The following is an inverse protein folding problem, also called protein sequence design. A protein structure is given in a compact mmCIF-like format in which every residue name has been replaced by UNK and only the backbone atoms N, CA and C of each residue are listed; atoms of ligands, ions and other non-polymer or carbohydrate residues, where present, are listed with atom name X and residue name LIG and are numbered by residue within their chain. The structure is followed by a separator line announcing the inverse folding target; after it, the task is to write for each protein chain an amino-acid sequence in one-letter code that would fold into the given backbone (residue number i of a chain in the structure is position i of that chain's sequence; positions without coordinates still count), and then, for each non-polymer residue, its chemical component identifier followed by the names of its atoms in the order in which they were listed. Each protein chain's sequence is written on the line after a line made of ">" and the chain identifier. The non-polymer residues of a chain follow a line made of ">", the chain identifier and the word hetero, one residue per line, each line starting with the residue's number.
data_IF_204375655037
#
_entry.id   IF_204375655037
#
_cell.length_a   1.000
_cell.length_b   1.000
_cell.length_c   1.000
_cell.angle_alpha   90.00
_cell.angle_beta   90.00
_cell.angle_gamma   90.00
#
_symmetry.space_group_name_H-M   'P 1'
#
loop_
_entity.id
_entity.type
_entity.pdbx_description
1 polymer ?
#
# COMPACT_ATOMS: atom_id res chain seq x y z
N UNK A 1 -10.80 26.12 15.64
CA UNK A 1 -10.78 25.36 17.14
C UNK A 1 -11.55 24.68 16.74
N UNK A 2 -11.43 23.12 17.19
CA UNK A 2 -12.24 21.98 16.88
C UNK A 2 -12.27 20.97 18.22
N UNK A 3 -14.14 21.08 18.44
CA UNK A 3 -14.39 20.83 19.81
C UNK A 3 -15.09 19.46 19.16
N UNK A 4 -14.09 18.45 20.52
CA UNK A 4 -14.38 17.18 20.11
C UNK A 4 -15.82 16.53 21.15
N UNK A 5 -16.58 16.13 20.86
CA UNK A 5 -17.86 15.65 21.62
C UNK A 5 -18.10 13.95 21.72
N UNK A 6 -18.47 13.76 23.29
CA UNK A 6 -18.35 12.54 23.30
C UNK A 6 -19.16 11.68 22.64
N UNK A 7 -19.13 10.35 22.61
CA UNK A 7 -20.02 9.60 21.75
C UNK A 7 -21.53 9.50 22.17
N UNK A 8 -22.11 9.80 22.91
CA UNK A 8 -23.22 9.96 23.65
C UNK A 8 -23.92 11.27 23.03
N UNK A 9 -22.79 12.30 22.48
CA UNK A 9 -23.28 13.73 22.05
C UNK A 9 -23.21 13.60 20.28
N UNK A 10 -22.35 12.63 19.69
CA UNK A 10 -22.39 11.90 18.50
C UNK A 10 -23.49 11.95 18.03
N UNK A 11 -24.84 11.07 18.53
CA UNK A 11 -26.01 10.57 17.34
C UNK A 11 -26.61 12.47 17.86
N UNK A 12 -26.90 12.97 18.50
CA UNK A 12 -27.50 14.62 18.38
C UNK A 12 -26.86 15.53 17.22
N UNK A 13 -25.30 15.61 17.63
CA UNK A 13 -25.37 16.66 16.59
C UNK A 13 -25.15 16.12 15.20
N UNK A 14 -25.20 14.80 14.88
CA UNK A 14 -25.19 14.02 13.56
C UNK A 14 -26.74 14.14 12.91
N UNK A 15 -27.40 14.10 13.75
CA UNK A 15 -28.81 13.82 13.45
C UNK A 15 -29.25 15.19 12.05
N UNK A 16 -28.89 15.83 12.03
CA UNK A 16 -29.10 17.60 11.90
C UNK A 16 -28.00 17.90 10.27
N UNK A 17 -26.81 17.08 10.27
CA UNK A 17 -25.96 16.60 9.15
C UNK A 17 -26.23 15.51 8.14
N UNK A 18 -26.71 14.71 8.80
CA UNK A 18 -27.04 13.30 7.81
C UNK A 18 -27.83 12.92 6.96
N UNK A 19 -28.11 13.38 6.04
CA UNK A 19 -28.92 13.07 4.70
C UNK A 19 -27.73 12.53 3.54
N UNK A 20 -26.47 12.17 3.44
CA UNK A 20 -26.12 11.60 2.47
C UNK A 20 -24.87 10.42 2.99
N UNK A 21 -25.01 9.48 2.39
CA UNK A 21 -24.45 7.86 1.95
C UNK A 21 -23.03 8.00 2.78
N UNK A 22 -22.77 7.26 3.67
CA UNK A 22 -21.65 6.95 4.71
C UNK A 22 -21.28 5.98 3.66
N UNK A 23 -19.72 6.05 3.56
CA UNK A 23 -18.81 5.17 2.92
C UNK A 23 -17.99 4.56 4.28
N UNK A 24 -18.20 3.04 4.20
CA UNK A 24 -17.38 2.42 4.93
C UNK A 24 -16.26 1.90 4.53
N UNK A 25 -15.25 2.03 5.10
CA UNK A 25 -13.61 1.61 4.63
C UNK A 25 -12.91 1.11 5.39
N UNK A 26 -12.86 -0.50 5.18
CA UNK A 26 -12.00 -1.09 6.28
C UNK A 26 -10.03 -1.19 5.62
N UNK A 27 -9.16 -0.10 6.20
CA UNK A 27 -8.17 -0.22 5.51
C UNK A 27 -6.99 -1.20 5.28
N UNK A 28 -7.61 -2.65 6.77
CA UNK A 28 -6.77 -3.82 5.89
C UNK A 28 -7.49 -4.72 5.05
N UNK A 29 -8.52 -4.64 4.55
CA UNK A 29 -9.03 -4.90 3.10
C UNK A 29 -8.10 -4.70 1.92
N UNK A 30 -8.11 -3.22 2.15
CA UNK A 30 -7.57 -2.38 0.95
C UNK A 30 -6.11 -3.46 1.00
N UNK A 31 -5.37 -2.81 2.09
CA UNK A 31 -3.43 -4.28 2.05
C UNK A 31 -3.70 -5.38 1.74
N UNK A 32 -4.83 -6.16 1.96
CA UNK A 32 -5.17 -7.46 1.67
C UNK A 32 -5.05 -8.02 0.07
N UNK A 33 -6.27 -7.02 -0.41
CA UNK A 33 -6.54 -6.81 -1.51
C UNK A 33 -5.02 -5.76 -2.79
N UNK A 34 -4.56 -5.19 -2.03
CA UNK A 34 -2.89 -5.32 -2.73
C UNK A 34 -2.21 -6.03 -2.89
N UNK A 35 -2.41 -6.67 -1.74
CA UNK A 35 -0.78 -8.43 -1.35
C UNK A 35 -1.49 -9.63 -2.63
N UNK A 36 -2.69 -9.36 -2.54
CA UNK A 36 -3.19 -10.48 -3.60
C UNK A 36 -2.85 -10.12 -5.13
N UNK A 37 -3.56 -8.80 -5.31
CA UNK A 37 -2.98 -8.18 -6.66
C UNK A 37 -2.03 -8.18 -6.99
N UNK A 38 -0.90 -8.10 -5.76
CA UNK A 38 0.64 -8.22 -6.16
C UNK A 38 1.20 -9.86 -6.58
N UNK A 39 0.82 -11.00 -5.85
CA UNK A 39 0.75 -12.12 -6.07
C UNK A 39 0.33 -12.65 -7.07
N UNK A 40 -1.15 -12.15 -7.63
CA UNK A 40 -1.58 -12.40 -9.09
C UNK A 40 -0.67 -12.23 -10.29
N UNK A 41 -0.45 -10.50 -9.81
CA UNK A 41 0.09 -10.15 -10.94
C UNK A 41 1.49 -11.28 -11.27
N UNK A 42 2.08 -11.41 -10.48
CA UNK A 42 3.70 -12.32 -10.14
C UNK A 42 3.18 -13.33 -10.87
N UNK A 43 2.10 -14.27 -10.80
CA UNK A 43 1.72 -15.35 -11.08
C UNK A 43 1.31 -15.44 -12.93
N UNK A 44 0.67 -14.38 -12.91
CA UNK A 44 0.43 -13.94 -14.61
C UNK A 44 1.81 -13.83 -14.94
N UNK A 45 2.63 -13.03 -14.87
CA UNK A 45 4.07 -12.74 -15.89
C UNK A 45 4.62 -13.94 -15.52
N UNK A 46 4.81 -14.82 -14.46
CA UNK A 46 5.44 -16.21 -14.58
C UNK A 46 4.84 -16.90 -15.86
N UNK A 47 3.62 -17.26 -15.51
CA UNK A 47 2.96 -17.76 -16.65
C UNK A 47 3.23 -17.33 -18.13
N UNK A 48 3.08 -15.99 -18.68
CA UNK A 48 3.33 -15.28 -19.46
C UNK A 48 4.32 -15.86 -20.16
N UNK A 49 5.46 -15.05 -19.39
CA UNK A 49 6.84 -15.34 -19.52
C UNK A 49 7.16 -16.85 -20.05
N UNK A 50 7.11 -17.96 -19.42
CA UNK A 50 6.86 -19.15 -19.62
C UNK A 50 6.75 -19.46 -21.24
N UNK A 51 5.59 -19.30 -21.28
CA UNK A 51 4.79 -19.78 -22.35
C UNK A 51 4.90 -19.17 -23.36
N UNK A 52 5.18 -17.52 -23.49
CA UNK A 52 5.95 -16.72 -24.13
C UNK A 52 7.31 -16.09 -24.48
N UNK A 53 8.28 -16.40 -23.58
CA UNK A 53 9.59 -15.84 -23.87
C UNK A 53 10.58 -16.71 -24.06
N UNK A 54 11.20 -17.07 -25.22
CA UNK A 54 12.37 -17.41 -25.62
C UNK A 54 13.61 -17.13 -24.57
N UNK A 55 14.08 -17.43 -23.58
CA UNK A 55 15.07 -16.73 -22.54
C UNK A 55 15.79 -17.66 -22.08
N UNK A 56 16.84 -17.48 -22.56
CA UNK A 56 17.92 -18.09 -21.44
C UNK A 56 18.53 -17.96 -19.82
N UNK A 57 17.32 -18.66 -19.08
CA UNK A 57 17.30 -18.11 -17.48
C UNK A 57 18.90 -18.29 -16.93
N UNK A 58 19.48 -18.60 -17.15
CA UNK A 58 21.09 -19.05 -16.73
C UNK A 58 21.61 -18.17 -17.13
N UNK A 59 21.80 -16.80 -17.85
CA UNK A 59 22.43 -15.97 -18.59
C UNK A 59 21.26 -14.58 -18.65
N UNK A 60 20.58 -14.38 -17.37
CA UNK A 60 19.81 -13.16 -17.62
C UNK A 60 20.79 -11.77 -17.31
N UNK A 61 20.49 -10.37 -17.54
CA UNK A 61 21.13 -9.08 -16.88
C UNK A 61 21.48 -9.63 -15.55
N UNK A 62 19.57 -10.08 -14.73
CA UNK A 62 20.04 -10.48 -13.37
C UNK A 62 21.24 -11.40 -12.69
N UNK A 63 21.72 -12.59 -13.50
CA UNK A 63 22.18 -13.00 -13.02
C UNK A 63 23.99 -12.43 -13.17
N UNK A 64 23.68 -11.68 -14.58
CA UNK A 64 24.90 -10.89 -14.86
C UNK A 64 25.20 -10.06 -13.70
N UNK A 65 24.92 -9.04 -13.32
CA UNK A 65 24.95 -8.31 -12.50
C UNK A 65 24.85 -9.09 -10.70
N UNK A 66 23.60 -9.79 -10.70
CA UNK A 66 23.72 -10.38 -9.24
C UNK A 66 24.01 -11.73 -8.99
N UNK A 67 24.24 -12.37 -9.87
CA UNK A 67 24.68 -13.76 -9.55
C UNK A 67 23.63 -14.69 -9.61
N UNK A 68 22.42 -13.81 -9.62
CA UNK A 68 21.57 -15.12 -10.02
C UNK A 68 19.92 -13.93 -10.41
N UNK A 69 18.91 -14.93 -10.74
CA UNK A 69 17.99 -14.42 -10.75
C UNK A 69 16.58 -14.21 -9.45
N UNK A 70 16.02 -13.04 -9.32
CA UNK A 70 15.25 -12.79 -8.36
C UNK A 70 13.70 -12.83 -9.06
N UNK A 71 12.59 -12.39 -8.24
CA UNK A 71 11.11 -12.82 -8.79
C UNK A 71 11.26 -11.38 -9.85
N UNK A 72 11.86 -10.81 -9.77
CA UNK A 72 11.31 -9.48 -11.43
C UNK A 72 11.74 -9.68 -12.27
N UNK A 73 12.55 -11.09 -12.52
CA UNK A 73 13.21 -11.59 -13.82
C UNK A 73 11.72 -12.22 -15.12
N UNK A 74 10.38 -12.10 -13.88
CA UNK A 74 9.53 -12.82 -14.43
C UNK A 74 8.88 -11.47 -15.18
N UNK A 75 8.62 -10.53 -15.00
CA UNK A 75 8.40 -9.41 -15.31
C UNK A 75 9.58 -8.31 -16.54
N UNK A 76 10.26 -9.10 -16.44
CA UNK A 76 11.56 -8.00 -17.59
C UNK A 76 11.27 -8.14 -19.03
N UNK A 77 10.86 -9.36 -19.27
CA UNK A 77 10.84 -9.45 -20.74
C UNK A 77 9.23 -8.94 -21.15
N UNK A 78 9.78 -8.38 -22.42
CA UNK A 78 8.14 -8.40 -23.40
C UNK A 78 7.58 -10.21 -23.86
N UNK A 79 6.40 -10.17 -23.69
CA UNK A 79 4.96 -9.30 -23.46
C UNK A 79 4.88 -9.40 -21.99
N UNK A 80 5.55 -10.40 -21.19
CA UNK A 80 5.19 -10.31 -19.56
C UNK A 80 5.41 -9.01 -18.86
N UNK A 81 6.14 -8.19 -19.22
CA UNK A 81 6.60 -6.61 -18.82
C UNK A 81 5.30 -6.53 -18.86
N UNK A 82 4.57 -6.20 -19.85
CA UNK A 82 3.51 -5.23 -20.45
C UNK A 82 1.93 -5.93 -19.93
N UNK A 83 2.15 -7.14 -19.42
CA UNK A 83 1.02 -7.96 -18.92
C UNK A 83 0.68 -6.92 -17.48
N UNK A 84 1.87 -6.85 -17.05
CA UNK A 84 2.60 -6.93 -15.37
C UNK A 84 2.41 -5.31 -15.03
N UNK A 85 2.67 -4.75 -16.44
CA UNK A 85 2.31 -3.14 -16.12
C UNK A 85 0.64 -2.72 -15.94
N UNK A 86 -0.09 -3.98 -16.84
CA UNK A 86 -1.60 -3.73 -16.93
C UNK A 86 -2.20 -3.61 -15.30
N UNK A 87 -1.56 -5.01 -14.97
CA UNK A 87 -2.44 -5.12 -13.39
C UNK A 87 -1.64 -4.36 -12.38
N UNK A 88 -0.37 -4.10 -12.24
CA UNK A 88 -0.05 -3.40 -11.30
C UNK A 88 -0.80 -1.87 -10.93
N UNK A 89 -1.79 -1.29 -11.43
CA UNK A 89 -2.47 -0.28 -11.07
C UNK A 89 -3.48 -0.66 -9.85
N UNK A 90 -3.82 -1.88 -10.03
CA UNK A 90 -4.85 -3.04 -8.79
C UNK A 90 -3.75 -3.06 -7.54
N UNK A 91 -2.87 -3.17 -7.57
CA UNK A 91 -1.63 -3.29 -6.66
C UNK A 91 -1.26 -1.80 -5.90
N UNK A 92 -1.18 -0.74 -6.91
CA UNK A 92 -0.76 0.53 -6.15
C UNK A 92 -1.83 1.43 -5.74
N UNK A 93 -2.99 1.22 -6.41
CA UNK A 93 -3.90 2.46 -5.94
C UNK A 93 -4.71 1.06 -4.27
N UNK A 94 -5.11 0.31 -4.80
CA UNK A 94 -5.39 -0.97 -3.26
C UNK A 94 -4.37 0.16 -2.66
N UNK A 95 -2.93 -0.07 -2.15
CA UNK A 95 -2.17 0.12 -1.21
C UNK A 95 -2.08 1.72 -1.03
N UNK A 96 -1.96 2.43 -2.16
CA UNK A 96 -2.31 4.12 -1.64
C UNK A 96 -3.56 4.23 -0.74
N UNK A 97 -4.83 3.67 -1.34
CA UNK A 97 -5.90 4.05 -0.45
C UNK A 97 -5.79 3.55 1.09
N UNK A 98 -4.71 2.18 1.36
CA UNK A 98 -4.36 1.85 2.55
C UNK A 98 -3.46 2.85 3.27
N UNK A 99 -2.37 3.23 2.72
CA UNK A 99 -1.97 4.19 3.18
C UNK A 99 -2.85 5.83 3.43
N UNK A 100 -3.44 6.38 2.76
CA UNK A 100 -4.46 6.97 3.26
C UNK A 100 -5.16 6.91 4.52
N UNK A 101 -5.99 5.43 4.10
CA UNK A 101 -6.62 5.10 5.06
C UNK A 101 -6.07 5.00 6.80
N UNK A 102 -5.04 4.23 6.56
CA UNK A 102 -4.09 4.17 7.56
C UNK A 102 -3.60 5.98 8.38
N UNK A 103 -3.40 6.85 7.23
CA UNK A 103 -2.82 7.95 8.12
C UNK A 103 -4.30 8.43 8.68
N UNK A 104 -5.66 8.55 8.40
CA UNK A 104 -6.82 8.97 8.66
C UNK A 104 -7.23 8.26 10.33
N UNK A 105 -7.01 6.83 10.36
CA UNK A 105 -6.79 6.33 11.32
C UNK A 105 -5.91 6.78 12.47
N UNK A 106 -4.59 7.44 12.12
CA UNK A 106 -3.75 7.92 12.92
C UNK A 106 -4.19 9.14 13.64
N UNK A 107 -4.89 9.86 12.28
CA UNK A 107 -5.49 11.24 13.21
C UNK A 107 -6.93 10.97 13.40
N UNK A 108 -7.69 10.06 13.35
CA UNK A 108 -8.90 10.09 13.93
C UNK A 108 -8.65 9.43 15.64
N UNK A 109 -7.57 8.45 15.98
CA UNK A 109 -6.64 8.52 17.24
C UNK A 109 -6.30 9.46 18.16
N UNK A 110 -5.70 10.41 17.23
CA UNK A 110 -5.09 11.26 17.41
C UNK A 110 -6.17 12.60 18.53
N UNK A 111 -7.60 12.59 17.43
CA UNK A 111 -7.77 13.78 18.02
C UNK A 111 -9.09 13.12 18.97
N UNK A 112 -8.90 11.79 19.40
CA UNK A 112 -9.42 10.80 20.67
C UNK A 112 -8.31 10.82 21.50
N UNK A 113 -7.24 11.49 21.25
CA UNK A 113 -5.77 11.51 22.63
C UNK A 113 -5.41 10.11 22.62
N UNK A 114 -5.22 8.99 21.81
CA UNK A 114 -4.91 7.49 22.19
C UNK A 114 -3.98 7.89 21.20
N UNK A 115 -3.34 8.64 20.43
CA UNK A 115 -2.05 8.80 19.95
C UNK A 115 -1.57 10.15 20.35
N UNK A 116 -0.23 10.18 20.61
CA UNK A 116 1.00 12.07 20.91
C UNK A 116 0.47 13.15 19.07
N UNK A 117 0.57 14.00 19.64
CA UNK A 117 1.03 14.78 18.35
C UNK A 117 2.04 14.77 17.51
N UNK A 118 3.32 14.40 18.42
CA UNK A 118 4.36 13.84 17.91
C UNK A 118 4.25 13.06 17.07
N UNK A 119 3.68 11.56 16.93
CA UNK A 119 3.23 10.75 16.32
C UNK A 119 2.71 10.85 15.22
N UNK A 120 1.41 11.66 15.29
CA UNK A 120 0.52 12.34 13.79
C UNK A 120 1.56 12.98 13.11
N UNK A 121 2.29 13.99 13.20
CA UNK A 121 3.65 14.86 12.72
C UNK A 121 4.73 14.25 11.99
N UNK A 122 5.13 13.32 12.33
CA UNK A 122 6.06 12.01 11.73
C UNK A 122 5.36 10.91 10.75
N UNK A 123 4.12 10.65 11.00
CA UNK A 123 3.12 10.13 9.88
C UNK A 123 2.70 10.50 9.22
N UNK A 124 2.60 12.00 9.09
CA UNK A 124 2.39 12.89 8.28
C UNK A 124 3.23 13.25 6.74
N UNK A 125 4.72 13.16 7.79
CA UNK A 125 5.87 12.92 7.00
C UNK A 125 6.06 11.66 5.95
N UNK A 126 5.65 10.55 7.12
CA UNK A 126 5.61 9.43 6.44
C UNK A 126 5.04 8.94 5.39
N UNK A 127 3.87 8.89 5.39
CA UNK A 127 3.24 9.42 4.61
C UNK A 127 2.94 9.71 2.98
N UNK A 128 3.38 11.07 2.87
CA UNK A 128 4.46 11.45 1.73
C UNK A 128 5.38 10.86 1.74
N UNK A 129 6.40 10.44 1.85
CA UNK A 129 7.14 9.83 1.53
C UNK A 129 7.05 8.45 1.16
N UNK A 130 6.15 7.91 1.72
CA UNK A 130 5.85 6.06 0.93
C UNK A 130 4.75 6.44 0.07
N UNK A 131 4.24 7.41 -0.52
CA UNK A 131 3.50 7.52 -1.40
C UNK A 131 4.49 7.80 -2.24
N UNK A 132 5.53 8.92 -2.24
CA UNK A 132 6.37 8.61 -3.23
C UNK A 132 7.09 7.27 -3.77
N UNK A 133 7.95 6.72 -3.00
CA UNK A 133 8.16 5.97 -3.16
C UNK A 133 7.96 4.38 -3.74
N UNK A 134 6.33 4.83 -3.11
CA UNK A 134 5.33 3.55 -3.81
C UNK A 134 5.16 4.12 -4.86
N UNK A 135 5.12 4.80 -5.28
CA UNK A 135 5.22 5.37 -6.97
C UNK A 135 5.66 5.26 -7.86
N UNK A 136 7.40 5.25 -7.30
CA UNK A 136 8.29 4.97 -7.73
C UNK A 136 8.86 3.34 -8.01
N UNK A 137 8.03 2.17 -6.97
CA UNK A 137 7.88 0.65 -7.75
C UNK A 137 7.49 0.55 -9.47
N UNK A 138 6.84 1.60 -10.20
CA UNK A 138 6.61 1.49 -11.35
C UNK A 138 7.70 1.84 -12.59
N UNK A 139 8.80 1.94 -12.02
CA UNK A 139 9.96 2.74 -12.79
C UNK A 139 10.06 1.14 -13.15
N UNK A 140 10.08 -0.09 -12.34
CA UNK A 140 10.50 -1.93 -12.68
C UNK A 140 9.79 -2.14 -14.24
N UNK A 141 8.53 -1.46 -14.42
CA UNK A 141 8.27 -1.12 -15.55
C UNK A 141 8.33 -0.77 -16.79
N UNK A 142 8.77 0.71 -16.36
CA UNK A 142 8.96 1.40 -17.09
C UNK A 142 10.62 1.59 -18.24
N UNK A 143 11.54 1.49 -17.29
CA UNK A 143 12.85 1.37 -17.42
C UNK A 143 12.97 0.07 -17.89
N UNK A 144 13.83 -0.13 -19.11
CA UNK A 144 14.08 -1.64 -19.39
C UNK A 144 14.89 -2.17 -18.32
N UNK A 145 15.22 -2.97 -18.05
CA UNK A 145 16.44 -3.60 -17.45
C UNK A 145 17.68 -3.79 -18.82
N UNK A 146 17.64 -3.96 -19.67
CA UNK A 146 18.76 -3.76 -20.71
C UNK A 146 18.97 -2.62 -21.14
N UNK A 147 18.65 -1.36 -20.88
CA UNK A 147 18.59 -0.68 -21.03
C UNK A 147 19.87 0.21 -19.86
N UNK A 148 18.94 0.19 -18.94
CA UNK A 148 19.33 1.18 -17.37
C UNK A 148 18.81 -0.07 -16.63
N UNK A 149 19.59 -1.14 -15.93
CA UNK A 149 19.25 -2.25 -14.86
C UNK A 149 19.32 -1.29 -13.50
N UNK A 150 20.03 -0.18 -12.98
CA UNK A 150 20.09 0.69 -12.28
C UNK A 150 18.81 1.39 -12.08
N UNK A 151 18.75 2.32 -12.92
CA UNK A 151 17.21 2.93 -12.90
C UNK A 151 15.84 1.91 -12.83
N UNK A 152 16.11 0.96 -13.32
CA UNK A 152 15.16 -0.63 -12.95
C UNK A 152 15.00 -0.46 -11.71
N UNK A 153 16.10 -0.91 -11.53
CA UNK A 153 16.61 -1.58 -10.07
C UNK A 153 16.16 -0.53 -8.40
N UNK A 154 16.22 0.20 -8.87
CA UNK A 154 16.07 1.61 -7.63
C UNK A 154 14.33 2.09 -7.66
N UNK A 155 13.64 1.40 -8.61
CA UNK A 155 12.41 1.73 -8.23
C UNK A 155 11.67 0.46 -7.51
N UNK A 156 12.10 -0.56 -7.71
CA UNK A 156 12.61 -1.90 -7.01
C UNK A 156 12.85 -1.83 -4.77
N UNK A 157 14.13 -1.39 -4.90
CA UNK A 157 14.72 -0.47 -3.70
C UNK A 157 13.55 0.20 -2.72
N UNK A 158 12.70 1.47 -3.82
CA UNK A 158 11.94 2.01 -3.37
C UNK A 158 11.28 1.60 -2.38
N UNK A 159 10.37 0.29 -3.22
CA UNK A 159 9.33 -0.35 -2.57
C UNK A 159 9.77 -1.24 -1.41
N UNK A 160 11.16 -1.46 -1.35
CA UNK A 160 11.53 -2.13 0.07
C UNK A 160 11.58 -1.31 0.84
N UNK A 161 12.13 0.00 1.25
CA UNK A 161 12.04 1.41 2.31
C UNK A 161 10.63 0.96 2.54
N UNK A 162 9.70 1.51 1.46
CA UNK A 162 8.02 1.97 1.38
C UNK A 162 7.47 0.56 2.95
N UNK A 163 7.41 -0.97 2.62
CA UNK A 163 7.26 -1.59 3.28
C UNK A 163 7.99 -1.94 4.58
N UNK A 164 9.47 -1.39 4.60
CA UNK A 164 10.22 -1.34 6.27
C UNK A 164 9.06 -0.04 6.87
N UNK A 165 8.95 0.77 5.94
CA UNK A 165 8.28 2.36 7.36
C UNK A 165 6.85 1.98 7.50
N UNK A 166 5.74 0.69 6.52
CA UNK A 166 4.54 0.28 6.76
C UNK A 166 4.75 -1.03 8.05
N UNK A 167 5.67 -1.60 8.00
CA UNK A 167 5.73 -2.82 9.08
C UNK A 167 6.33 -1.93 10.27
N UNK A 168 7.54 -1.08 10.65
CA UNK A 168 7.48 0.00 11.98
C UNK A 168 6.46 0.90 12.45
N UNK A 169 5.74 1.59 11.36
CA UNK A 169 4.25 2.56 11.91
C UNK A 169 3.20 1.56 12.40
N UNK A 170 3.41 0.39 11.83
CA UNK A 170 1.97 -0.34 12.02
C UNK A 170 2.29 -0.81 13.84
N UNK A 171 3.41 -1.69 13.60
CA UNK A 171 4.29 -1.77 15.16
C UNK A 171 3.91 -0.87 16.16
N UNK A 172 4.47 0.13 15.57
CA UNK A 172 4.56 1.70 17.09
C UNK A 172 2.87 1.97 16.97
N UNK A 173 2.20 1.74 16.10
CA UNK A 173 0.59 1.87 16.50
C UNK A 173 0.05 1.22 16.63
N UNK A 174 -0.06 -0.33 17.00
CA UNK A 174 -0.59 -1.26 17.46
C UNK A 174 0.08 -1.33 18.76
N UNK A 175 1.01 -0.89 19.37
CA UNK A 175 1.75 -1.30 20.75
C UNK A 175 1.17 0.16 21.26
N UNK A 176 1.33 1.48 20.27
CA UNK A 176 0.60 2.11 21.67
C UNK A 176 -0.56 2.26 21.98
N UNK A 177 -1.83 1.04 21.06
CA UNK A 177 -2.89 1.21 21.27
C UNK A 177 -3.16 -0.03 22.04
N UNK A 178 -2.11 -0.53 22.41
CA UNK A 178 -2.58 -2.12 23.58
C UNK A 178 -2.94 -3.17 22.52
N UNK A 179 -3.00 -3.23 21.42
CA UNK A 179 -3.60 -3.82 20.21
C UNK A 179 -2.38 -4.71 19.31
N UNK A 180 -2.16 -6.11 19.72
CA UNK A 180 -0.47 -6.06 19.51
C UNK A 180 -1.55 -7.36 18.02
N UNK A 181 -0.91 -7.50 17.14
CA UNK A 181 -1.11 -7.70 15.64
C UNK A 181 -1.48 -9.58 16.01
N UNK A 182 -0.45 -10.14 16.54
CA UNK A 182 -0.29 -11.27 16.92
C UNK A 182 -1.08 -11.74 18.27
N UNK A 183 -1.56 -10.80 19.24
CA UNK A 183 -2.64 -11.43 20.03
C UNK A 183 -4.00 -11.73 19.05
N UNK A 184 -4.43 -10.86 18.34
CA UNK A 184 -5.65 -10.91 17.17
C UNK A 184 -5.15 -12.22 16.79
N UNK A 185 -3.83 -13.04 16.59
CA UNK A 185 -4.05 -14.36 15.60
C UNK A 185 -4.44 -15.35 16.35
N UNK A 186 -3.93 -15.06 17.53
CA UNK A 186 -3.43 -16.27 18.77
C UNK A 186 -4.74 -16.34 19.23
N UNK A 187 -5.97 -15.17 19.63
CA UNK A 187 -7.04 -15.25 19.74
C UNK A 187 -8.40 -16.16 18.72
N UNK A 188 -7.94 -15.96 17.81
CA UNK A 188 -8.73 -16.18 16.04
C UNK A 188 -8.36 -17.93 16.05
N UNK A 189 -6.82 -18.36 16.19
CA UNK A 189 -6.39 -19.81 16.11
C UNK A 189 -6.99 -20.43 17.77
N UNK A 190 -7.74 -19.47 18.75
CA UNK A 190 -8.61 -20.67 19.91
C UNK A 190 -7.29 -20.56 20.87
N UNK A 191 -6.22 -19.93 20.70
CA UNK A 191 -4.93 -20.08 22.00
C UNK A 191 -4.58 -18.26 22.10
N UNK A 192 -5.94 -17.71 22.57
CA UNK A 192 -6.00 -16.16 23.13
C UNK A 192 -4.74 -16.20 24.64
N UNK A 193 -4.53 -16.81 25.19
CA UNK A 193 -3.27 -16.83 26.21
C UNK A 193 -2.46 -17.40 25.70
N UNK A 194 -1.81 -17.41 24.55
CA UNK A 194 -0.31 -18.35 24.17
C UNK A 194 0.50 -17.30 24.88
N UNK A 195 0.32 -16.35 24.12
CA UNK A 195 1.46 -15.12 23.69
C UNK A 195 0.79 -14.53 25.39
N UNK A 196 1.73 -13.98 26.72
CA UNK A 196 1.28 -12.26 26.95
C UNK A 196 1.88 -11.17 25.87
N UNK A 197 1.71 -10.36 26.42
CA UNK A 197 1.44 -8.94 25.81
C UNK A 197 3.02 -8.23 25.59
N UNK A 198 3.49 -8.98 26.19
CA UNK A 198 5.37 -8.95 26.54
C UNK A 198 6.04 -9.39 25.20
N UNK A 199 5.59 -10.74 25.27
CA UNK A 199 5.87 -12.16 24.03
C UNK A 199 5.09 -11.44 22.83
N UNK A 200 3.97 -11.03 22.67
CA UNK A 200 3.65 -10.41 21.50
C UNK A 200 4.50 -9.33 20.85
N UNK A 201 4.62 -8.35 21.61
CA UNK A 201 5.66 -6.96 21.55
C UNK A 201 6.77 -7.75 21.00
N UNK A 202 7.49 -8.29 21.66
CA UNK A 202 8.76 -8.99 21.22
C UNK A 202 8.74 -9.76 20.05
N UNK A 203 8.01 -10.98 19.64
CA UNK A 203 7.88 -11.66 18.24
C UNK A 203 7.38 -10.35 17.10
N UNK A 204 6.18 -8.95 17.53
CA UNK A 204 6.14 -8.09 16.99
C UNK A 204 7.57 -7.40 15.94
N UNK A 205 8.27 -6.90 17.28
CA UNK A 205 9.74 -6.17 17.22
C UNK A 205 10.75 -6.62 17.18
N UNK A 206 10.74 -8.54 17.05
CA UNK A 206 11.58 -9.35 15.72
C UNK A 206 11.47 -9.41 14.75
N UNK A 207 10.03 -9.34 14.44
CA UNK A 207 9.77 -10.07 12.95
C UNK A 207 10.29 -8.07 11.85
N UNK A 208 10.25 -7.05 12.76
CA UNK A 208 10.42 -5.64 11.94
C UNK A 208 11.70 -5.67 11.97
N UNK A 209 12.39 -6.12 12.79
CA UNK A 209 14.22 -5.65 13.06
C UNK A 209 14.56 -7.03 12.20
N UNK A 210 14.00 -8.13 12.21
CA UNK A 210 14.18 -9.24 10.47
C UNK A 210 13.86 -8.63 9.14
N UNK A 211 12.92 -7.93 9.36
CA UNK A 211 12.45 -7.43 8.09
C UNK A 211 13.43 -5.74 7.23
N UNK A 212 13.78 -5.25 8.66
CA UNK A 212 14.93 -4.26 8.01
C UNK A 212 15.81 -4.48 7.97
N UNK A 213 16.87 -5.38 9.04
CA UNK A 213 18.24 -5.88 8.63
C UNK A 213 18.21 -6.80 7.17
N UNK A 214 17.31 -7.37 6.57
CA UNK A 214 17.55 -8.20 5.20
C UNK A 214 17.18 -6.75 4.57
N UNK A 215 16.40 -6.31 4.53
CA UNK A 215 16.24 -5.18 3.54
C UNK A 215 17.75 -4.25 3.59
N UNK A 216 17.84 -3.75 4.63
CA UNK A 216 19.41 -3.10 4.89
C UNK A 216 20.47 -3.95 3.82
N UNK A 217 20.27 -5.28 4.46
CA UNK A 217 21.37 -6.05 3.48
C UNK A 217 21.07 -6.03 1.95
N UNK A 218 19.98 -6.16 1.34
CA UNK A 218 20.13 -6.16 0.44
C UNK A 218 20.00 -4.77 -0.28
N UNK A 219 19.78 -3.75 0.22
CA UNK A 219 19.84 -2.17 -0.25
C UNK A 219 21.73 -2.36 -0.28
N UNK A 220 22.54 -2.32 0.49
CA UNK A 220 23.85 -2.15 0.83
C UNK A 220 24.24 -3.54 -0.47
N UNK A 221 24.10 -4.56 -0.14
CA UNK A 221 24.58 -5.60 -1.28
C UNK A 221 24.33 -5.04 -2.81
N UNK A 222 23.33 -4.60 -3.26
CA UNK A 222 22.93 -3.85 -4.77
C UNK A 222 23.62 -2.52 -5.05
N UNK A 223 23.74 -1.80 -3.98
CA UNK A 223 24.25 -0.42 -3.64
C UNK A 223 25.83 -0.64 -4.37
N UNK A 224 26.78 -1.30 -3.88
CA UNK A 224 28.05 -1.65 -3.26
C UNK A 224 28.18 -2.64 -4.90
N UNK A 225 27.27 -3.73 -5.60
CA UNK A 225 27.50 -4.18 -6.59
C UNK A 225 27.55 -3.33 -8.09
N UNK A 226 26.38 -2.11 -7.57
CA UNK A 226 26.44 -0.82 -9.11
C UNK A 226 27.44 -0.18 -8.43
N UNK A 227 28.46 0.08 -7.37
CA UNK A 227 29.73 0.75 -7.60
C UNK A 227 30.77 -0.17 -8.05
N UNK A 228 30.95 -1.46 -8.50
CA UNK A 228 31.14 -2.06 -9.20
C UNK A 228 32.38 -2.75 -7.82
N UNK A 229 32.19 -2.92 -6.56
CA UNK A 229 32.54 -3.55 -4.99
C UNK A 229 32.03 -3.95 -4.26
N UNK A 230 30.77 -4.75 -4.83
CA UNK A 230 29.58 -6.18 -3.95
C UNK A 230 30.48 -6.30 -2.56
N UNK A 231 29.76 -5.97 -1.79
CA UNK A 231 29.79 -6.11 -0.32
C UNK A 231 29.93 -7.75 0.16
N UNK A 232 29.25 -8.53 -0.78
CA UNK A 232 29.66 -10.25 -1.42
C UNK A 232 29.43 -10.25 -2.54
N UNK A 233 30.68 -11.18 -3.31
CA UNK A 233 31.07 -12.09 -4.17
C UNK A 233 29.75 -12.75 -4.89
N UNK A 234 29.13 -12.34 -5.22
CA UNK A 234 28.13 -13.28 -6.17
C UNK A 234 27.95 -14.12 -6.98
N UNK A 235 28.73 -13.88 -7.41
CA UNK A 235 29.44 -15.14 -8.73
C UNK A 235 29.87 -16.03 -8.08
N UNK A 236 30.76 -16.10 -6.50
CA UNK A 236 31.18 -17.26 -5.94
C UNK A 236 30.12 -18.41 -5.79
N UNK A 237 29.91 -19.32 -5.41
CA UNK A 237 28.65 -20.72 -5.06
C UNK A 237 28.07 -20.08 -3.54
N UNK A 238 29.07 -19.81 -2.89
CA UNK A 238 28.97 -19.24 -1.53
C UNK A 238 27.74 -17.88 -1.21
N UNK A 239 28.49 -16.97 -2.25
CA UNK A 239 27.76 -15.47 -2.14
C UNK A 239 26.99 -15.29 -3.13
N UNK A 240 26.58 -16.25 -3.91
CA UNK A 240 25.15 -16.46 -4.79
C UNK A 240 24.26 -17.19 -3.37
N UNK A 241 24.62 -18.55 -3.06
CA UNK A 241 23.42 -18.76 -1.79
C UNK A 241 22.94 -18.02 -0.82
N UNK A 242 23.80 -17.36 -0.39
CA UNK A 242 23.60 -16.07 0.50
C UNK A 242 22.81 -14.95 0.31
N UNK A 243 22.90 -14.15 -1.00
CA UNK A 243 22.00 -13.85 -2.02
C UNK A 243 20.78 -14.21 -2.13
N UNK A 244 20.84 -15.34 -2.52
CA UNK A 244 19.30 -15.78 -3.32
C UNK A 244 18.71 -16.30 -1.65
N UNK A 245 18.83 -16.45 -0.73
CA UNK A 245 18.30 -16.86 1.11
C UNK A 245 18.42 -15.62 1.17
N UNK A 246 18.66 -14.48 1.03
CA UNK A 246 18.22 -13.24 1.93
C UNK A 246 17.13 -12.73 0.71
N UNK A 247 16.88 -13.10 -0.10
CA UNK A 247 16.10 -12.61 -1.49
C UNK A 247 14.60 -13.33 -0.94
N UNK A 248 14.83 -14.76 -0.93
CA UNK A 248 13.46 -15.38 -0.14
C UNK A 248 13.01 -15.46 1.13
N UNK A 249 13.96 -15.09 2.27
CA UNK A 249 13.59 -14.68 3.55
C UNK A 249 12.71 -13.08 3.54
N UNK A 250 13.39 -12.46 2.34
CA UNK A 250 12.72 -10.79 2.30
C UNK A 250 11.62 -10.77 1.68
N UNK A 251 11.30 -11.55 0.44
CA UNK A 251 9.99 -11.96 0.31
C UNK A 251 9.03 -12.54 0.93
N UNK A 252 9.07 -13.81 2.12
CA UNK A 252 8.63 -14.04 2.81
C UNK A 252 8.07 -13.03 3.84
N UNK A 253 9.27 -11.87 4.62
CA UNK A 253 8.85 -11.20 5.68
C UNK A 253 7.79 -9.91 4.59
N UNK A 254 8.50 -9.69 3.29
CA UNK A 254 7.28 -8.06 3.39
C UNK A 254 6.81 -8.45 2.27
N UNK A 255 6.24 -9.86 2.06
CA UNK A 255 5.02 -10.04 1.09
C UNK A 255 4.27 -11.01 1.27
N UNK A 256 4.62 -12.30 2.26
CA UNK A 256 3.44 -12.91 2.91
C UNK A 256 3.27 -13.12 3.82
N UNK A 257 3.66 -12.81 4.99
CA UNK A 257 3.19 -12.33 6.54
C UNK A 257 2.69 -11.08 6.63
N UNK A 258 2.94 -10.01 5.75
CA UNK A 258 2.30 -8.95 6.33
C UNK A 258 0.58 -8.87 5.42
N UNK A 259 1.01 -9.90 4.26
CA UNK A 259 -0.69 -10.28 4.11
C UNK A 259 -1.23 -11.75 5.25
N UNK A 260 -0.70 -11.98 5.91
CA UNK A 260 -1.00 -13.04 6.74
C UNK A 260 -2.11 -12.03 8.47
N UNK A 261 -0.53 -11.16 8.40
CA UNK A 261 -1.24 -10.41 9.14
C UNK A 261 -2.31 -9.26 9.27
N UNK A 262 -2.51 -8.58 7.41
CA UNK A 262 -3.35 -7.81 7.15
C UNK A 262 -4.90 -8.44 7.33
N UNK A 263 -4.42 -9.95 7.11
CA UNK A 263 -5.56 -10.49 7.00
C UNK A 263 -6.61 -10.85 8.12
N UNK A 264 -6.05 -11.18 9.74
CA UNK A 264 -5.70 -11.30 10.95
C UNK A 264 -6.69 -10.09 11.21
N UNK A 265 -5.95 -8.34 11.09
CA UNK A 265 -6.68 -7.69 11.73
C UNK A 265 -7.34 -6.76 11.25
N UNK A 266 -8.07 -7.51 9.95
CA UNK A 266 -9.01 -7.05 9.38
C UNK A 266 -9.86 -6.84 9.80
N UNK A 267 -10.64 -7.70 11.41
CA UNK A 267 -11.23 -8.15 12.38
C UNK A 267 -11.55 -7.07 13.32
N UNK A 268 -10.30 -6.05 13.67
CA UNK A 268 -10.46 -5.81 15.01
C UNK A 268 -9.71 -4.26 14.83
N UNK A 269 -9.18 -4.08 13.42
CA UNK A 269 -9.19 -2.87 13.22
C UNK A 269 -10.43 -1.73 13.01
N UNK A 270 -10.49 -1.02 13.34
CA UNK A 270 -11.69 0.00 13.13
C UNK A 270 -12.12 0.43 12.36
N UNK A 271 -13.09 0.66 11.66
CA UNK A 271 -13.82 1.08 10.03
C UNK A 271 -13.74 2.03 10.19
N UNK A 272 -13.19 2.61 8.88
CA UNK A 272 -13.59 4.46 8.96
C UNK A 272 -14.96 4.60 8.44
N UNK A 273 -15.26 5.55 8.81
CA UNK A 273 -16.63 5.70 8.29
C UNK A 273 -17.00 7.23 7.82
N UNK A 274 -16.96 7.89 6.63
CA UNK A 274 -16.68 8.98 5.81
C UNK A 274 -18.22 9.02 5.39
N UNK A 275 -18.72 10.24 5.79
CA UNK A 275 -20.22 10.60 5.42
C UNK A 275 -19.98 11.82 3.92
N UNK A 276 -19.93 11.05 3.33
CA UNK A 276 -20.54 12.06 1.60
C UNK A 276 -21.65 13.11 1.81
N UNK A 277 -21.38 14.41 2.45
CA UNK A 277 -22.01 15.60 2.19
C UNK A 277 -22.29 16.09 0.95
N UNK A 278 -23.82 15.15 0.81
CA UNK A 278 -24.23 16.01 -0.29
C UNK A 278 -25.31 17.34 0.19
N UNK A 279 -24.25 19.16 -0.34
CA UNK A 279 -25.06 20.12 -0.02
C UNK A 279 -26.29 20.08 -1.26
N UNK A 280 -27.76 19.26 -0.65
CA UNK A 280 -28.48 19.54 -1.92
C UNK A 280 -28.87 20.52 -2.26
N UNK A 281 -28.60 21.88 -1.32
CA UNK A 281 -28.93 23.44 -1.60
C UNK A 281 -28.14 24.01 -2.47
N UNK A 282 -26.63 23.49 -2.87
CA UNK A 282 -25.80 23.67 -4.01
C UNK A 282 -26.05 23.13 -5.38
N UNK A 283 -26.80 21.62 -5.07
CA UNK A 283 -27.05 20.98 -6.32
C UNK A 283 -28.43 21.31 -7.19
N UNK A 284 -29.80 21.65 -6.57
CA UNK A 284 -30.79 22.55 -6.73
C UNK A 284 -30.51 23.60 -7.36
N UNK A 285 -29.50 24.61 -7.09
CA UNK A 285 -28.89 25.67 -7.39
C UNK A 285 -28.62 25.36 -9.57
N UNK A 286 -27.90 24.19 -9.52
CA UNK A 286 -27.52 24.15 -10.74
C UNK A 286 -28.69 23.29 -12.04
N UNK A 287 -29.20 22.67 -10.80
CA UNK A 287 -30.63 22.29 -12.08
C UNK A 287 -32.13 23.51 -11.96
N UNK A 288 -32.12 24.30 -11.34
CA UNK A 288 -32.91 25.50 -11.69
C UNK A 288 -32.49 26.70 -12.46
N UNK A 289 -31.37 26.70 -12.46
CA UNK A 289 -30.72 27.98 -13.56
C UNK A 289 -30.79 27.44 -15.09
N UNK A 290 -31.07 26.27 -15.34
CA UNK A 290 -31.36 25.86 -16.61
C UNK A 290 -32.80 25.51 -17.16
N UNK A 291 -33.86 25.64 -15.93
CA UNK A 291 -35.43 25.85 -16.08
C UNK A 291 -35.75 27.00 -16.50
N UNK A 292 -35.04 28.04 -16.48
CA UNK A 292 -35.66 29.07 -16.91
C UNK A 292 -35.38 29.50 -18.07
N UNK A 293 -34.61 29.15 -19.21
CA UNK A 293 -34.03 29.40 -20.27
C UNK A 293 -35.56 28.61 -21.40
N UNK A 294 -36.22 27.88 -20.93
CA UNK A 294 -37.24 27.44 -21.81
C UNK A 294 -38.59 27.57 -21.98
N UNK A 295 -38.83 29.16 -21.14
CA UNK A 295 -40.50 29.69 -21.39
C UNK A 295 -40.80 31.12 -21.96
N UNK A 296 -39.48 31.47 -22.39
CA UNK A 296 -39.95 33.01 -23.26
C UNK A 296 -40.00 32.98 -24.60
N UNK A 297 -40.60 31.57 -24.73
CA UNK A 297 -40.75 31.43 -26.57
C UNK A 297 -42.25 32.29 -26.80
N UNK A 298 -42.67 32.94 -26.35
CA UNK A 298 -44.18 33.84 -26.60
C UNK A 298 -43.89 35.27 -27.19
N UNK A 299 -44.30 35.28 -28.42
CA UNK A 299 -44.13 36.21 -29.68
C UNK A 299 -44.63 35.76 -30.67
N UNK A 300 -46.00 36.53 -31.26
CA UNK A 300 -46.74 37.42 -31.21
C UNK A 300 -48.22 37.36 -32.24
N UNK A 301 -48.83 38.21 -31.60
CA UNK A 301 -49.97 37.93 -32.58
C UNK A 301 -50.34 39.31 -33.23
N UNK A 302 -49.91 39.27 -34.60
CA UNK A 302 -50.33 40.17 -35.48
C UNK A 302 -51.76 40.83 -35.43
N UNK A 303 -52.34 41.87 -35.04
CA UNK A 303 -53.34 42.28 -35.54
C UNK A 303 -53.26 43.51 -36.72
N UNK A 304 -53.91 43.23 -37.83
CA UNK A 304 -53.73 43.73 -38.78
C UNK A 304 -55.10 43.75 -39.38
N UNK A 305 -55.80 44.92 -39.46
CA UNK A 305 -57.12 45.19 -39.71
C UNK A 305 -57.04 45.55 -41.44
N UNK A 306 -58.49 45.78 -41.81
CA UNK A 306 -59.11 46.04 -42.80
C UNK A 306 -60.46 45.63 -42.52
#
# INVERSE_FOLDING_TARGET
>A
MATVVPEHGIQSMVSSVRKGPILTIHPESLRCTGYLAFWFMVAVSIAVTKAKVDVDMENTLLVQWFGYNNICVYFDFNPAREVAAMIYPLVEYSLFLYLLASHLHVWSSWSQKLVSTRFLHIDRVLVVIEIILMSWFRMVFVIKAPDDIKGHTYGFLGLQVVLCIVAIKNLVYFHKLHKSPLAVMCERLGFPNLLNEKAQDFVGGTYVFLLVGVTLFKMVFCLTTFAGDPIINSKEPGGRKLAQLADVVWMLLAAVIPFVIAFFQRKHTDTLHIALGFDDSKVLGLVDENAGLLESGGTQQEGGGN
#
